data_IF_336177397062
#
_entry.id   IF_336177397062
#
_cell.length_a   1.000
_cell.length_b   1.000
_cell.length_c   1.000
_cell.angle_alpha   90.00
_cell.angle_beta   90.00
_cell.angle_gamma   90.00
#
_symmetry.space_group_name_H-M   'P 1'
#
loop_
_entity.id
_entity.type
_entity.pdbx_description
1 polymer ?
#
# COMPACT_ATOMS: atom_id res chain seq x y z
N UNK A 1 -2.91 -13.09 -7.38
CA UNK A 1 -2.09 -12.83 -5.95
C UNK A 1 -2.74 -12.01 -5.08
N UNK A 2 -2.47 -12.29 -3.88
CA UNK A 2 -2.93 -11.64 -2.88
C UNK A 2 -2.25 -10.92 -2.07
N UNK A 3 -2.58 -9.46 -1.81
CA UNK A 3 -1.40 -8.28 -1.24
C UNK A 3 -1.75 -7.94 -0.11
N UNK A 4 -1.13 -8.27 1.22
CA UNK A 4 -1.38 -7.15 2.68
C UNK A 4 -0.69 -6.07 2.78
N UNK A 5 -1.26 -4.75 2.55
CA UNK A 5 -0.96 -3.63 2.29
C UNK A 5 -0.55 -3.05 4.01
N UNK A 6 0.27 -2.66 4.23
CA UNK A 6 0.56 -1.92 5.56
C UNK A 6 0.14 -0.48 5.24
N UNK A 7 -0.11 0.22 6.72
CA UNK A 7 -0.51 1.50 6.96
C UNK A 7 0.50 2.51 6.06
N UNK A 8 1.93 1.92 6.21
CA UNK A 8 2.70 3.02 5.91
C UNK A 8 3.26 3.17 4.40
N UNK A 9 2.15 2.10 3.76
CA UNK A 9 2.05 1.93 1.88
C UNK A 9 0.67 2.67 1.74
N UNK A 10 -0.48 2.74 2.38
CA UNK A 10 -2.08 3.18 2.36
C UNK A 10 -1.99 4.47 2.83
N UNK A 11 -0.97 5.05 3.79
CA UNK A 11 -0.94 6.71 4.21
C UNK A 11 -0.32 7.59 3.17
N UNK A 12 0.09 7.23 2.26
CA UNK A 12 0.75 8.44 1.38
C UNK A 12 0.04 8.04 0.49
N UNK A 13 -1.02 9.41 -0.24
CA UNK A 13 -1.86 9.00 -1.09
C UNK A 13 -1.25 9.01 -2.06
N UNK A 14 -0.63 9.57 -3.03
CA UNK A 14 -0.30 8.91 -4.31
C UNK A 14 0.17 7.41 -4.63
N UNK A 15 1.02 7.13 -3.42
CA UNK A 15 1.53 5.47 -3.37
C UNK A 15 0.18 4.55 -3.49
N UNK A 16 -0.68 5.00 -2.46
CA UNK A 16 -1.98 4.43 -2.35
C UNK A 16 -2.65 4.54 -3.64
N UNK A 17 -2.83 5.43 -4.15
CA UNK A 17 -3.84 5.57 -5.26
C UNK A 17 -3.41 4.96 -6.39
N UNK A 18 -1.71 4.70 -6.79
CA UNK A 18 -1.17 3.80 -7.52
C UNK A 18 -1.84 2.13 -7.61
N UNK A 19 -1.53 1.92 -6.34
CA UNK A 19 -1.14 1.06 -6.00
C UNK A 19 -2.84 0.41 -6.47
N UNK A 20 -3.93 1.05 -5.62
CA UNK A 20 -5.47 0.67 -5.74
C UNK A 20 -5.52 0.91 -6.92
N UNK A 21 -5.43 1.82 -7.80
CA UNK A 21 -5.59 1.89 -9.24
C UNK A 21 -5.06 0.35 -9.57
N UNK A 22 -3.91 -0.45 -9.55
CA UNK A 22 -3.31 -1.19 -10.61
C UNK A 22 -4.11 -2.55 -9.78
N UNK A 23 -4.53 -2.45 -8.73
CA UNK A 23 -5.01 -3.26 -8.14
C UNK A 23 -6.65 -3.60 -8.78
N UNK A 24 -7.10 -2.67 -8.81
CA UNK A 24 -8.55 -2.24 -9.91
C UNK A 24 -8.73 -2.96 -10.93
N UNK A 25 -7.14 -2.92 -11.50
CA UNK A 25 -6.79 -3.50 -12.88
C UNK A 25 -7.13 -5.01 -13.27
N UNK A 26 -7.12 -5.83 -11.68
CA UNK A 26 -7.14 -7.27 -11.70
C UNK A 26 -5.76 -7.54 -11.38
N UNK A 27 -4.84 -6.68 -11.43
CA UNK A 27 -3.12 -7.14 -11.00
C UNK A 27 -2.74 -7.63 -9.88
N UNK A 28 -4.02 -7.49 -9.04
CA UNK A 28 -3.41 -8.30 -7.51
C UNK A 28 -4.98 -8.09 -6.63
N UNK A 29 -5.38 -8.25 -5.83
CA UNK A 29 -6.13 -8.58 -4.80
C UNK A 29 -5.61 -8.01 -3.53
N UNK A 30 -5.96 -6.72 -3.35
CA UNK A 30 -5.39 -5.73 -2.26
C UNK A 30 -6.00 -6.53 -0.67
N UNK A 31 -5.36 -6.83 0.69
CA UNK A 31 -6.26 -6.93 1.88
C UNK A 31 -5.26 -5.82 2.81
N UNK A 32 -6.02 -6.02 3.65
CA UNK A 32 -5.62 -5.13 5.64
C UNK A 32 -6.56 -5.68 6.49
N UNK A 33 -6.46 -4.74 7.98
CA UNK A 33 -6.64 -5.22 8.77
C UNK A 33 -7.61 -3.86 9.34
N UNK A 34 -8.74 -3.75 9.75
CA UNK A 34 -9.31 -2.67 10.85
C UNK A 34 -7.98 -1.84 11.50
N UNK A 35 -6.91 -2.45 12.14
CA UNK A 35 -5.81 -1.64 12.37
C UNK A 35 -4.86 -1.02 11.59
N UNK A 36 -4.65 -1.60 10.82
CA UNK A 36 -4.19 -1.06 9.62
C UNK A 36 -4.34 0.06 9.38
N UNK A 37 -5.99 0.08 9.01
CA UNK A 37 -6.94 1.65 8.59
C UNK A 37 -6.58 2.44 9.59
N UNK A 38 -6.85 2.12 11.34
CA UNK A 38 -6.50 3.27 12.22
C UNK A 38 -5.20 3.28 12.52
N UNK A 39 -4.52 2.97 11.80
CA UNK A 39 -2.74 3.15 12.03
C UNK A 39 -2.54 4.30 11.16
N UNK A 40 -2.91 4.39 9.70
CA UNK A 40 -3.56 5.48 8.53
C UNK A 40 -4.13 6.29 9.38
N UNK A 41 -5.83 6.25 9.89
CA UNK A 41 -5.72 7.59 9.95
C UNK A 41 -5.29 8.15 11.49
N UNK A 42 -4.40 7.09 12.15
CA UNK A 42 -4.23 8.16 13.76
C UNK A 42 -2.85 8.99 13.07
N UNK A 43 -1.82 8.42 11.43
CA UNK A 43 -0.79 8.86 11.67
C UNK A 43 -1.21 9.98 10.31
N UNK A 44 -2.35 10.23 9.99
CA UNK A 44 -3.37 11.41 9.34
C UNK A 44 -3.28 12.46 10.49
N UNK A 45 -3.90 12.07 11.63
CA UNK A 45 -3.98 13.03 12.50
C UNK A 45 -3.22 14.08 13.09
N UNK A 46 -2.37 12.93 13.03
CA UNK A 46 -0.98 13.92 13.27
C UNK A 46 -0.33 15.45 12.70
N UNK A 47 -0.75 15.23 11.45
CA UNK A 47 -0.49 16.33 10.35
C UNK A 47 -1.08 17.45 10.55
N UNK A 48 -2.26 18.18 11.67
CA UNK A 48 -3.19 18.62 11.95
C UNK A 48 -4.32 18.49 11.71
N UNK A 49 -5.30 19.47 12.60
CA UNK A 49 -6.69 19.77 12.51
C UNK A 49 -7.75 19.29 11.25
N UNK A 50 -8.59 18.56 11.21
CA UNK A 50 -9.43 17.85 10.51
C UNK A 50 -8.98 16.82 9.52
N UNK A 51 -7.18 16.60 9.62
CA UNK A 51 -6.56 15.06 8.98
C UNK A 51 -7.10 14.21 9.08
N UNK A 52 -7.70 13.60 10.11
CA UNK A 52 -7.87 12.78 10.64
C UNK A 52 -9.32 12.45 9.87
N UNK A 53 -10.09 13.67 9.81
CA UNK A 53 -11.28 13.26 9.03
C UNK A 53 -11.27 12.87 8.08
N UNK A 54 -10.49 13.69 6.98
CA UNK A 54 -10.17 13.71 5.51
C UNK A 54 -9.61 12.29 5.61
N UNK A 55 -8.95 11.40 6.49
CA UNK A 55 -8.47 10.39 6.42
C UNK A 55 -9.17 9.58 6.82
N UNK A 56 -10.55 9.40 7.60
CA UNK A 56 -11.63 8.51 8.08
C UNK A 56 -12.54 8.45 6.71
N UNK A 57 -12.69 9.65 5.67
CA UNK A 57 -13.44 9.74 4.89
C UNK A 57 -13.18 9.13 3.69
N UNK A 58 -11.51 9.13 3.37
CA UNK A 58 -11.14 8.07 2.17
C UNK A 58 -10.91 7.06 2.51
N UNK A 59 -10.53 6.36 4.28
CA UNK A 59 -10.68 5.10 4.17
C UNK A 59 -12.24 4.43 4.24
N UNK A 60 -13.06 5.04 4.27
CA UNK A 60 -14.43 4.75 4.05
C UNK A 60 -15.21 4.35 2.56
N UNK A 61 -14.17 5.25 1.87
CA UNK A 61 -14.55 5.25 0.21
C UNK A 61 -13.79 3.82 -0.30
N UNK A 62 -12.39 4.23 0.76
CA UNK A 62 -11.75 2.46 0.31
C UNK A 62 -12.19 0.91 0.71
N UNK A 63 -12.85 1.34 1.54
CA UNK A 63 -13.92 0.19 2.08
C UNK A 63 -15.09 -0.12 1.00
N UNK A 64 -15.63 0.90 0.79
CA UNK A 64 -16.86 0.86 -0.35
C UNK A 64 -16.23 0.25 -1.23
N UNK A 65 -14.92 0.59 -1.83
CA UNK A 65 -14.69 0.33 -3.03
C UNK A 65 -14.25 -1.57 -3.00
N UNK A 66 -13.89 -2.43 -1.69
CA UNK A 66 -12.55 -3.36 -1.33
C UNK A 66 -13.69 -3.77 -0.44
N UNK A 67 -14.95 -4.46 -0.69
CA UNK A 67 -15.48 -4.86 0.45
C UNK A 67 -15.35 -6.33 1.18
N UNK A 68 -14.91 -7.02 0.57
CA UNK A 68 -13.81 -7.84 0.61
C UNK A 68 -12.22 -8.26 0.96
N UNK A 69 -11.55 -6.64 1.23
CA UNK A 69 -10.54 -6.67 1.25
C UNK A 69 -10.17 -6.73 2.88
N UNK A 70 -10.73 -6.16 3.95
CA UNK A 70 -10.68 -6.20 5.22
C UNK A 70 -10.77 -7.61 5.93
N UNK A 71 -9.39 -8.01 6.26
CA UNK A 71 -9.29 -9.27 7.49
C UNK A 71 -9.34 -9.04 8.40
N UNK A 72 -10.21 -10.52 9.10
CA UNK A 72 -9.67 -10.09 10.95
C UNK A 72 -8.86 -11.36 11.01
N UNK A 73 -8.38 -11.61 12.47
CA UNK A 73 -7.04 -12.52 12.89
C UNK A 73 -7.14 -12.44 13.94
N UNK A 74 -7.30 -13.49 14.62
CA UNK A 74 -7.17 -13.89 16.20
C UNK A 74 -5.74 -13.37 16.87
N UNK A 75 -6.08 -13.04 18.14
CA UNK A 75 -5.21 -12.69 19.07
C UNK A 75 -4.29 -13.56 19.21
N UNK A 76 -4.61 -15.05 19.39
CA UNK A 76 -3.68 -15.83 19.38
C UNK A 76 -2.44 -15.92 18.52
N UNK A 77 -3.20 -15.41 17.36
CA UNK A 77 -1.89 -15.29 16.32
C UNK A 77 -1.10 -14.48 16.69
N UNK A 78 -1.45 -13.38 16.74
CA UNK A 78 -0.63 -12.09 17.17
C UNK A 78 -0.07 -12.34 18.15
N UNK A 79 -0.49 -12.69 19.09
CA UNK A 79 0.56 -13.31 20.30
C UNK A 79 1.88 -14.10 20.13
N UNK A 80 1.48 -15.21 18.95
CA UNK A 80 2.22 -16.02 18.67
C UNK A 80 3.47 -15.62 17.79
N UNK A 81 3.54 -14.53 17.88
CA UNK A 81 3.87 -14.14 16.32
C UNK A 81 5.65 -13.41 17.12
N UNK A 82 6.38 -13.34 16.50
CA UNK A 82 7.65 -12.23 17.21
C UNK A 82 8.60 -11.71 15.69
N UNK A 83 8.10 -10.27 16.18
CA UNK A 83 8.99 -9.27 15.14
C UNK A 83 9.92 -8.22 15.91
N UNK A 84 10.70 -7.97 14.78
CA UNK A 84 12.19 -6.62 15.81
C UNK A 84 10.60 -5.75 16.74
N UNK A 85 9.90 -4.84 15.64
CA UNK A 85 9.04 -4.11 16.38
C UNK A 85 7.99 -5.15 16.57
N UNK A 86 7.21 -4.83 18.26
CA UNK A 86 6.05 -5.98 18.79
C UNK A 86 4.65 -5.25 18.06
N UNK A 87 5.23 -3.76 17.58
CA UNK A 87 3.98 -3.14 17.08
C UNK A 87 3.16 -3.55 15.72
N UNK A 88 4.39 -4.23 14.74
CA UNK A 88 4.12 -4.58 13.50
C UNK A 88 3.34 -6.44 13.05
N UNK A 89 3.69 -6.96 14.48
CA UNK A 89 2.79 -7.98 14.78
C UNK A 89 1.63 -8.24 14.11
N UNK A 90 0.63 -7.78 14.36
CA UNK A 90 -0.63 -7.42 13.69
C UNK A 90 -0.93 -7.50 11.73
N UNK A 91 0.67 -6.86 11.85
CA UNK A 91 0.50 -6.76 10.00
C UNK A 91 0.93 -8.13 9.82
N UNK A 92 1.60 -8.92 10.13
CA UNK A 92 1.94 -10.16 9.66
C UNK A 92 0.96 -11.11 9.85
N UNK A 93 -0.10 -10.98 11.62
CA UNK A 93 -1.39 -11.91 11.79
C UNK A 93 -2.29 -11.73 10.88
N UNK A 94 -2.20 -10.42 9.98
CA UNK A 94 -3.12 -10.27 9.18
C UNK A 94 -2.84 -10.85 7.72
N UNK A 95 -1.57 -11.18 7.37
CA UNK A 95 -1.09 -11.04 5.80
C UNK A 95 -1.48 -12.70 6.25
N UNK A 96 -1.14 -13.39 7.43
CA UNK A 96 -1.08 -14.88 7.72
C UNK A 96 -2.92 -15.43 7.51
N UNK A 97 -3.51 -14.53 8.25
CA UNK A 97 -5.23 -14.70 8.42
C UNK A 97 -6.04 -14.88 7.09
N UNK A 98 -5.63 -13.45 6.54
CA UNK A 98 -6.06 -13.44 5.07
C UNK A 98 -4.93 -14.22 4.03
N UNK A 99 -4.41 -15.39 4.25
CA UNK A 99 -3.52 -15.75 3.52
C UNK A 99 -2.51 -15.28 2.31
N UNK A 100 -2.34 -14.44 2.38
CA UNK A 100 -1.53 -12.95 1.88
C UNK A 100 -0.34 -13.57 1.03
N UNK A 101 -0.29 -13.83 -0.19
CA UNK A 101 0.93 -14.43 -0.88
C UNK A 101 2.09 -13.15 -0.65
N UNK A 102 1.79 -12.04 -0.53
CA UNK A 102 2.69 -10.56 -0.25
C UNK A 102 2.31 -9.63 0.93
N UNK A 103 3.07 -9.49 1.89
CA UNK A 103 3.29 -8.33 2.79
C UNK A 103 3.59 -7.03 2.11
N UNK A 104 3.37 -6.25 1.93
CA UNK A 104 3.73 -5.45 0.81
C UNK A 104 4.28 -3.86 2.02
N UNK A 105 5.35 -3.18 2.53
CA UNK A 105 5.65 -2.52 3.14
C UNK A 105 6.79 -1.51 3.06
N UNK A 106 6.96 -0.68 3.58
CA UNK A 106 8.26 0.36 3.47
C UNK A 106 9.07 0.21 4.49
N UNK A 107 8.46 -0.51 5.43
CA UNK A 107 9.72 -0.31 7.08
C UNK A 107 10.18 -2.12 6.92
N UNK A 108 10.67 -2.36 5.77
CA UNK A 108 11.78 -3.48 5.74
C UNK A 108 12.62 -4.06 6.93
N UNK A 109 13.31 -3.44 7.67
CA UNK A 109 14.03 -3.59 8.64
C UNK A 109 13.14 -4.77 9.77
N UNK A 110 11.49 -4.53 9.81
CA UNK A 110 10.86 -4.55 10.71
C UNK A 110 10.12 -5.89 10.37
N UNK A 111 10.57 -6.15 9.49
CA UNK A 111 10.08 -7.71 8.56
C UNK A 111 10.90 -8.70 8.37
N UNK A 112 11.78 -9.03 9.20
CA UNK A 112 12.43 -10.00 8.58
C UNK A 112 12.19 -11.12 7.62
N UNK A 113 12.82 -11.18 6.44
CA UNK A 113 12.56 -11.81 5.27
C UNK A 113 12.44 -13.45 5.55
N UNK A 114 13.47 -13.87 6.43
CA UNK A 114 13.33 -15.64 7.33
C UNK A 114 12.15 -15.63 8.17
N UNK A 115 11.81 -14.63 9.07
CA UNK A 115 10.58 -14.76 9.56
C UNK A 115 9.42 -14.57 8.73
N UNK A 116 8.68 -13.57 8.04
CA UNK A 116 7.64 -13.54 6.84
C UNK A 116 8.22 -14.83 6.12
N UNK A 117 8.65 -15.27 5.90
CA UNK A 117 8.52 -16.02 4.65
C UNK A 117 8.10 -17.88 5.40
N UNK A 118 8.61 -18.08 6.26
CA UNK A 118 8.36 -19.36 7.71
C UNK A 118 6.85 -19.18 7.40
N UNK A 119 6.21 -18.15 7.54
CA UNK A 119 4.85 -18.14 7.54
C UNK A 119 3.71 -18.32 6.04
N UNK A 120 4.98 -18.21 4.92
CA UNK A 120 4.41 -18.63 4.07
C UNK A 120 4.04 -17.41 2.95
N UNK A 121 4.60 -16.06 3.27
CA UNK A 121 4.48 -14.93 3.04
C UNK A 121 5.53 -14.11 2.55
N UNK A 122 5.50 -13.26 1.19
CA UNK A 122 7.03 -12.76 0.78
C UNK A 122 6.40 -11.12 1.21
N UNK A 123 8.15 -10.97 2.08
CA UNK A 123 7.98 -9.32 1.84
C UNK A 123 8.53 -8.92 0.28
N UNK A 124 7.65 -7.66 0.24
CA UNK A 124 8.36 -6.91 -1.20
C UNK A 124 8.14 -5.20 -0.22
N UNK A 125 8.65 -4.62 -1.28
CA UNK A 125 8.62 -3.12 -1.36
C UNK A 125 7.77 -2.61 -2.36
N UNK A 126 7.17 -1.05 -2.52
CA UNK A 126 5.83 -1.14 -3.64
C UNK A 126 6.54 -0.87 -4.84
N UNK A 127 7.79 0.26 -4.26
CA UNK A 127 8.38 0.51 -5.77
C UNK A 127 8.80 -0.73 -6.48
N UNK A 128 9.38 -1.66 -5.63
CA UNK A 128 10.39 -2.73 -6.53
C UNK A 128 8.76 -3.26 -7.15
N UNK A 129 8.09 -3.70 -6.47
CA UNK A 129 6.53 -4.57 -6.89
C UNK A 129 5.97 -4.01 -7.85
N UNK A 130 5.75 -2.16 -7.88
CA UNK A 130 5.12 -1.80 -9.10
C UNK A 130 6.07 -1.93 -9.92
N UNK A 131 7.25 -1.67 -10.24
CA UNK A 131 8.22 -1.43 -11.44
C UNK A 131 8.14 -3.13 -11.99
N UNK A 132 8.18 -4.22 -11.23
CA UNK A 132 8.05 -5.08 -12.07
C UNK A 132 6.85 -5.20 -12.70
N UNK A 133 5.56 -4.79 -11.89
CA UNK A 133 4.20 -5.18 -12.67
C UNK A 133 4.29 -3.90 -13.65
N UNK A 134 5.00 -3.08 -14.20
CA UNK A 134 5.25 -2.29 -15.48
C UNK A 134 5.90 -2.88 -16.36
N UNK A 135 6.45 -3.77 -15.99
CA UNK A 135 7.59 -4.01 -16.81
C UNK A 135 6.51 -5.71 -17.63
N UNK A 136 5.88 -6.42 -16.87
CA UNK A 136 4.87 -6.94 -17.25
C UNK A 136 3.56 -6.21 -17.47
N UNK A 137 3.23 -5.47 -17.63
CA UNK A 137 2.16 -4.80 -17.88
C UNK A 137 2.18 -2.89 -17.87
N UNK A 138 2.89 -2.35 -18.86
CA UNK A 138 3.40 -1.47 -19.24
C UNK A 138 2.16 -0.63 -19.27
N UNK A 139 1.17 -0.57 -20.43
CA UNK A 139 -0.16 -0.18 -20.78
C UNK A 139 -0.83 0.37 -19.57
N UNK A 140 -1.22 -0.57 -19.00
CA UNK A 140 -2.67 -0.73 -17.37
C UNK A 140 -1.55 -0.26 -16.38
N UNK A 141 -0.48 0.10 -16.20
CA UNK A 141 0.14 0.49 -15.39
C UNK A 141 0.90 2.07 -15.49
N UNK A 142 0.86 1.99 -16.76
CA UNK A 142 0.81 3.79 -17.48
C UNK A 142 -0.47 4.68 -17.34
N UNK A 143 -1.17 3.86 -17.55
CA UNK A 143 -2.69 4.60 -17.70
C UNK A 143 -3.27 4.63 -16.09
N UNK A 144 -3.13 3.53 -15.20
CA UNK A 144 -3.37 3.96 -13.85
C UNK A 144 -2.41 5.20 -13.27
N UNK A 145 -0.77 5.37 -13.70
CA UNK A 145 -0.18 5.98 -13.07
C UNK A 145 -0.53 7.61 -13.60
N UNK A 146 -0.69 7.87 -14.85
CA UNK A 146 -1.20 8.94 -15.88
C UNK A 146 -2.79 9.47 -15.15
N UNK A 147 -3.49 8.65 -14.88
CA UNK A 147 -4.80 8.92 -14.17
C UNK A 147 -4.19 9.40 -12.83
N UNK A 148 -3.18 9.28 -12.46
CA UNK A 148 -3.17 9.55 -10.48
C UNK A 148 -2.14 11.10 -10.65
N UNK A 149 -0.86 11.20 -11.57
CA UNK A 149 -0.93 12.38 -12.31
C UNK A 149 -1.84 13.52 -12.54
N UNK A 150 -2.57 12.87 -13.27
CA UNK A 150 -3.57 14.22 -13.88
C UNK A 150 -5.07 14.59 -12.94
N UNK A 151 -4.92 13.62 -11.64
CA UNK A 151 -5.64 13.85 -10.40
C UNK A 151 -5.04 14.85 -9.57
N UNK A 152 -3.26 14.44 -9.58
CA UNK A 152 -2.57 15.67 -8.36
C UNK A 152 -2.68 16.99 -8.80
N UNK A 153 -2.39 16.85 -10.38
CA UNK A 153 -2.84 18.16 -11.59
C UNK A 153 -4.02 18.75 -10.70
N UNK A 154 -5.14 18.66 -11.02
CA UNK A 154 -6.36 19.00 -10.43
C UNK A 154 -6.21 19.36 -9.34
N UNK A 155 -6.06 18.79 -8.11
CA UNK A 155 -6.22 18.92 -6.93
C UNK A 155 -4.90 20.42 -6.47
N UNK A 156 -4.07 20.21 -7.20
CA UNK A 156 -2.76 21.29 -7.05
C UNK A 156 -2.75 22.30 -8.02
N UNK A 157 -3.70 22.35 -8.74
CA UNK A 157 -3.79 23.30 -9.86
C UNK A 157 -2.48 23.60 -10.28
N UNK A 158 -1.31 22.30 -10.64
CA UNK A 158 0.16 22.76 -11.01
C UNK A 158 0.21 21.50 -11.90
N UNK A 159 0.97 21.60 -13.11
CA UNK A 159 1.31 20.42 -13.59
C UNK A 159 2.31 19.93 -13.16
N UNK A 160 2.22 18.61 -13.29
CA UNK A 160 3.24 17.66 -12.39
C UNK A 160 3.94 16.87 -13.10
N UNK A 161 5.43 16.67 -13.17
CA UNK A 161 6.67 15.84 -13.58
C UNK A 161 5.95 14.83 -13.21
N UNK A 162 5.96 13.16 -14.12
CA UNK A 162 5.66 12.00 -14.02
C UNK A 162 6.82 11.29 -12.30
N UNK A 163 7.83 12.13 -13.51
CA UNK A 163 9.03 10.95 -12.54
C UNK A 163 9.26 11.75 -11.13
N UNK A 164 9.10 13.23 -11.13
CA UNK A 164 9.23 14.09 -9.71
C UNK A 164 8.00 13.77 -8.90
N UNK A 165 6.80 13.27 -9.46
CA UNK A 165 5.79 12.95 -8.69
C UNK A 165 5.45 11.80 -7.86
N UNK A 166 6.04 10.65 -8.64
CA UNK A 166 6.48 9.17 -8.43
C UNK A 166 7.56 8.97 -7.11
N UNK A 167 8.79 10.17 -8.00
CA UNK A 167 9.59 9.80 -6.67
C UNK A 167 9.18 10.84 -5.08
N UNK A 168 8.34 11.57 -5.50
CA UNK A 168 7.92 12.04 -4.22
C UNK A 168 6.94 11.02 -3.59
N UNK A 169 6.62 10.52 -4.02
CA UNK A 169 5.50 9.23 -3.79
C UNK A 169 6.36 7.69 -3.43
N UNK A 170 7.79 8.25 -2.89
CA UNK A 170 8.78 6.69 -2.73
C UNK A 170 8.69 5.85 -3.81
N UNK A 171 7.93 6.10 -5.19
CA UNK A 171 8.09 5.44 -6.23
C UNK A 171 9.11 5.51 -7.27
N UNK A 172 10.11 5.74 -6.75
CA UNK A 172 11.75 6.27 -8.11
C UNK A 172 11.95 5.75 -9.27
N UNK A 173 11.88 4.09 -8.86
CA UNK A 173 12.07 2.86 -10.11
C UNK A 173 10.91 2.97 -11.10
N UNK A 174 9.76 3.09 -10.49
CA UNK A 174 8.48 3.23 -11.05
C UNK A 174 8.24 4.36 -12.00
N UNK A 175 8.63 5.57 -11.16
CA UNK A 175 8.85 6.76 -12.19
C UNK A 175 10.12 6.97 -13.63
N UNK A 176 11.10 6.30 -13.26
CA UNK A 176 12.09 5.92 -13.81
C UNK A 176 11.49 5.21 -15.45
N UNK A 177 10.48 4.85 -14.78
CA UNK A 177 10.39 3.32 -16.24
C UNK A 177 9.24 4.19 -16.76
N UNK A 178 8.42 4.69 -16.10
CA UNK A 178 7.11 5.46 -17.02
C UNK A 178 7.67 6.34 -17.56
N UNK A 179 8.51 7.35 -17.60
CA UNK A 179 9.31 7.99 -18.95
C UNK A 179 10.31 7.59 -19.46
N UNK A 180 10.79 6.44 -19.54
CA UNK A 180 11.53 5.37 -20.61
C UNK A 180 10.94 4.83 -21.50
N UNK A 181 9.44 4.81 -22.25
CA UNK A 181 8.97 4.37 -22.97
C UNK A 181 9.18 5.09 -24.25
#
# INVERSE_FOLDING_TARGET
>A
MRVLIDACVLYPTVMREVLIGVAAQGLFTPLWSTRILEEWARAAARLGAGQGDVARGEIALLRARWPDAEVDYSAALETSLHLPDPNDTHVLAAAIAGKADVLLTMNLKDFPTRVVSANGVLRRDPDGMLHEMFAEHPDVVGEVAQSVRQMAEHLSGKKQDMRKLMKKARLPRLGKALVSL
#
